data_IF_191212920453
#
_entry.id   IF_191212920453
#
_cell.length_a   1.000
_cell.length_b   1.000
_cell.length_c   1.000
_cell.angle_alpha   90.00
_cell.angle_beta   90.00
_cell.angle_gamma   90.00
#
_symmetry.space_group_name_H-M   'P 1'
#
loop_
_entity.id
_entity.type
_entity.pdbx_description
1 polymer ?
#
# COMPACT_ATOMS: atom_id res chain seq x y z
N UNK A 1 19.67 10.44 -5.94
CA UNK A 1 17.95 10.23 -5.22
C UNK A 1 18.19 8.39 -4.69
N UNK A 2 18.33 7.31 -6.05
CA UNK A 2 18.15 5.67 -5.08
C UNK A 2 19.78 5.71 -4.20
N UNK A 3 20.88 5.83 -5.19
CA UNK A 3 22.02 5.70 -4.86
C UNK A 3 22.20 6.21 -3.02
N UNK A 4 21.26 7.25 -2.55
CA UNK A 4 21.13 8.13 -1.52
C UNK A 4 20.70 7.26 -0.42
N UNK A 5 19.65 6.81 -0.50
CA UNK A 5 18.09 5.73 0.11
C UNK A 5 18.82 4.54 0.10
N UNK A 6 19.80 3.58 -0.84
CA UNK A 6 20.53 2.36 -1.23
C UNK A 6 21.64 2.86 0.10
N UNK A 7 21.77 3.36 0.13
CA UNK A 7 23.50 3.62 0.94
C UNK A 7 22.64 3.86 2.56
N UNK A 8 21.82 4.52 2.89
CA UNK A 8 20.93 4.78 4.16
C UNK A 8 20.35 3.06 4.33
N UNK A 9 20.27 2.23 3.61
CA UNK A 9 18.92 1.69 3.91
C UNK A 9 20.44 0.38 4.68
N UNK A 10 21.32 0.42 3.16
CA UNK A 10 22.20 -0.51 3.59
C UNK A 10 22.91 -0.37 4.97
N UNK A 11 23.38 0.98 5.23
CA UNK A 11 24.18 1.23 6.78
C UNK A 11 22.98 1.15 7.64
N UNK A 12 21.97 1.05 8.08
CA UNK A 12 21.39 0.51 9.10
C UNK A 12 20.76 -0.41 9.50
N UNK A 13 21.82 -1.10 10.13
CA UNK A 13 20.85 -2.57 10.54
C UNK A 13 19.88 -3.09 11.52
N UNK A 14 20.09 -2.14 12.37
CA UNK A 14 18.49 -2.06 13.07
C UNK A 14 16.93 -1.96 12.59
N UNK A 15 17.42 -0.95 11.62
CA UNK A 15 15.91 -0.63 10.41
C UNK A 15 15.98 -1.81 9.60
N UNK A 16 16.77 -2.41 9.32
CA UNK A 16 16.99 -3.75 8.51
C UNK A 16 15.75 -5.10 8.87
N UNK A 17 16.47 -4.90 10.46
CA UNK A 17 16.12 -6.01 10.69
C UNK A 17 14.14 -6.14 11.31
N UNK A 18 13.92 -4.77 11.26
CA UNK A 18 12.29 -4.25 11.52
C UNK A 18 11.71 -4.05 10.53
N UNK A 19 12.04 -3.01 9.61
CA UNK A 19 11.48 -2.58 8.79
C UNK A 19 12.45 -3.27 7.09
N UNK A 20 10.74 -3.11 6.04
CA UNK A 20 11.08 -4.00 4.69
C UNK A 20 10.66 -2.65 3.90
N UNK A 21 11.79 -1.45 3.36
CA UNK A 21 11.63 -0.69 2.52
C UNK A 21 11.14 -1.52 0.51
N UNK A 22 9.88 -0.40 0.55
CA UNK A 22 9.49 -0.90 -0.76
C UNK A 22 9.31 0.65 -1.61
N UNK A 23 9.61 0.63 -2.80
CA UNK A 23 9.79 1.47 -3.75
C UNK A 23 8.72 1.38 -4.66
N UNK A 24 7.31 2.16 -4.57
CA UNK A 24 6.60 2.22 -6.40
C UNK A 24 7.24 3.16 -7.06
N UNK A 25 7.74 3.12 -8.03
CA UNK A 25 8.04 3.99 -9.07
C UNK A 25 6.93 4.73 -10.36
N UNK A 26 6.74 5.27 -10.77
CA UNK A 26 6.11 5.49 -12.20
C UNK A 26 6.26 4.23 -12.84
N UNK A 27 5.73 3.22 -13.75
CA UNK A 27 5.38 2.02 -14.42
C UNK A 27 6.32 2.31 -15.49
N UNK A 28 6.65 3.53 -16.45
CA UNK A 28 7.90 3.10 -16.95
C UNK A 28 9.39 3.33 -16.60
N UNK A 29 9.39 2.83 -15.32
CA UNK A 29 10.78 3.22 -14.36
C UNK A 29 10.96 1.76 -13.47
N UNK A 30 9.92 0.84 -13.12
CA UNK A 30 9.59 0.16 -12.32
C UNK A 30 10.73 -1.23 -13.06
N UNK A 31 11.28 -1.52 -14.22
CA UNK A 31 12.15 -2.63 -14.67
C UNK A 31 13.64 -1.32 -14.32
N UNK A 32 13.88 -0.31 -14.88
CA UNK A 32 14.94 0.15 -14.47
C UNK A 32 15.27 -0.01 -12.76
N UNK A 33 14.35 0.61 -12.42
CA UNK A 33 14.34 0.31 -10.74
C UNK A 33 14.93 -1.03 -10.38
N UNK A 34 13.80 -1.96 -11.11
CA UNK A 34 14.06 -3.14 -10.34
C UNK A 34 16.05 -3.67 -10.87
N UNK A 35 16.40 -3.79 -11.76
CA UNK A 35 17.25 -3.71 -12.42
C UNK A 35 18.53 -3.44 -11.13
N UNK A 36 18.44 -1.90 -10.82
CA UNK A 36 19.43 -0.81 -9.99
C UNK A 36 18.95 -1.46 -8.85
N UNK A 37 17.77 -2.37 -8.42
CA UNK A 37 17.70 -2.81 -6.70
C UNK A 37 18.20 -4.39 -6.61
N UNK A 38 18.52 -4.87 -7.62
CA UNK A 38 18.64 -6.16 -7.69
C UNK A 38 19.45 -6.77 -6.57
N UNK A 39 19.58 -7.92 -5.97
CA UNK A 39 20.39 -8.09 -4.91
C UNK A 39 20.34 -7.02 -3.75
N UNK A 40 19.49 -5.82 -3.34
CA UNK A 40 19.54 -5.08 -2.33
C UNK A 40 18.56 -5.31 -1.57
N UNK A 41 18.54 -4.52 -0.67
CA UNK A 41 17.09 -4.78 0.48
C UNK A 41 15.84 -3.99 0.37
N UNK A 42 16.11 -3.67 -0.85
CA UNK A 42 14.96 -2.44 -1.24
C UNK A 42 14.52 -3.12 -2.47
N UNK A 43 12.75 -3.55 -2.34
CA UNK A 43 11.97 -4.25 -3.44
C UNK A 43 11.93 -3.41 -3.75
N UNK A 44 11.20 -3.39 -5.28
CA UNK A 44 10.18 -2.17 -6.45
C UNK A 44 8.54 -3.32 -6.56
N UNK A 45 8.02 -2.44 -6.49
CA UNK A 45 6.16 -2.80 -6.88
C UNK A 45 6.06 -1.40 -7.98
N UNK A 46 5.00 -1.76 -8.03
CA UNK A 46 3.91 -0.37 -9.27
C UNK A 46 3.04 -0.32 -8.66
N UNK A 47 2.33 1.27 -8.99
CA UNK A 47 1.65 1.98 -8.09
C UNK A 47 -0.15 1.47 -9.10
N UNK A 48 -0.07 0.58 -9.84
CA UNK A 48 -1.45 -0.03 -10.58
C UNK A 48 -1.20 -1.00 -11.42
N UNK A 49 -2.50 -1.49 -11.29
CA UNK A 49 -2.72 -2.53 -13.45
C UNK A 49 -3.63 -2.77 -13.64
N UNK A 50 -3.70 -3.37 -15.21
CA UNK A 50 -5.16 -3.88 -15.56
C UNK A 50 -5.52 -4.46 -14.85
N UNK A 51 -6.93 -4.74 -15.02
CA UNK A 51 -7.98 -5.88 -14.14
C UNK A 51 -7.89 -7.34 -14.97
N UNK A 52 -7.96 -7.31 -16.48
CA UNK A 52 -7.45 -8.38 -16.98
C UNK A 52 -6.38 -8.85 -17.10
N UNK A 53 -5.71 -9.99 -16.88
CA UNK A 53 -4.76 -10.84 -16.72
C UNK A 53 -4.06 -11.24 -17.98
N UNK A 54 -4.77 -11.80 -18.81
CA UNK A 54 -3.85 -12.32 -19.95
C UNK A 54 -3.45 -11.56 -21.12
N UNK A 55 -2.72 -11.72 -21.59
CA UNK A 55 -2.30 -11.23 -23.25
C UNK A 55 -3.42 -11.18 -24.31
N UNK A 56 -3.89 -10.18 -24.51
CA UNK A 56 -4.49 -9.96 -25.88
C UNK A 56 -5.29 -8.37 -26.14
N UNK A 57 -6.52 -8.04 -26.86
CA UNK A 57 -6.50 -6.94 -27.46
C UNK A 57 -7.03 -5.74 -26.30
N UNK A 58 -6.39 -5.99 -25.58
CA UNK A 58 -5.91 -4.34 -24.68
C UNK A 58 -5.09 -3.44 -24.83
N UNK A 59 -4.83 -2.49 -25.74
CA UNK A 59 -4.17 -1.88 -26.23
C UNK A 59 -3.71 -0.91 -25.41
N UNK A 60 -2.58 -0.28 -24.63
CA UNK A 60 -2.00 0.17 -23.83
C UNK A 60 -1.89 -0.65 -22.13
N UNK A 61 -2.59 -1.07 -21.97
CA UNK A 61 -3.02 -1.65 -20.89
C UNK A 61 -1.74 -2.85 -20.39
N UNK A 62 -1.54 -2.34 -19.04
CA UNK A 62 -0.28 -2.99 -18.37
C UNK A 62 -0.97 -4.18 -17.51
N UNK A 63 -0.77 -5.15 -17.68
CA UNK A 63 -1.24 -6.35 -16.44
C UNK A 63 -0.39 -6.62 -15.62
N UNK A 64 -0.97 -7.49 -14.19
CA UNK A 64 0.40 -7.64 -13.63
C UNK A 64 1.25 -8.68 -13.73
N UNK A 65 0.74 -9.42 -14.83
CA UNK A 65 1.60 -10.71 -15.35
C UNK A 65 3.41 -9.77 -16.01
N UNK A 66 2.53 -8.69 -16.94
CA UNK A 66 3.40 -7.76 -17.51
C UNK A 66 5.04 -7.45 -16.33
N UNK A 67 4.16 -6.89 -15.05
CA UNK A 67 4.95 -5.92 -14.09
C UNK A 67 5.90 -7.08 -13.64
N UNK A 68 5.34 -7.99 -12.94
CA UNK A 68 6.25 -9.55 -12.62
C UNK A 68 7.28 -9.40 -13.93
N UNK A 69 7.13 -9.67 -15.03
CA UNK A 69 8.31 -10.15 -16.10
C UNK A 69 9.45 -8.97 -15.75
N UNK A 70 9.16 -7.38 -15.44
CA UNK A 70 10.23 -6.83 -15.21
C UNK A 70 10.59 -6.56 -13.68
N UNK A 71 9.89 -7.40 -13.16
CA UNK A 71 11.11 -7.48 -12.06
C UNK A 71 10.49 -7.04 -10.39
N UNK A 72 9.20 -6.53 -10.84
CA UNK A 72 8.37 -5.72 -9.56
C UNK A 72 8.16 -6.86 -8.63
N UNK A 73 8.01 -6.88 -7.44
CA UNK A 73 7.50 -7.92 -6.32
C UNK A 73 6.07 -7.38 -5.72
N UNK A 74 5.89 -6.03 -5.79
CA UNK A 74 4.56 -5.65 -5.42
C UNK A 74 3.88 -4.94 -6.06
N UNK A 75 2.49 -4.66 -5.71
CA UNK A 75 1.84 -3.48 -6.66
C UNK A 75 1.00 -2.86 -5.34
N UNK A 76 0.32 -1.87 -6.01
CA UNK A 76 -0.46 -1.14 -5.49
C UNK A 76 -1.84 -1.13 -5.75
N UNK A 77 -2.86 -1.57 -4.91
CA UNK A 77 -3.97 -1.72 -6.13
C UNK A 77 -5.22 -0.71 -5.05
N UNK A 78 -6.36 0.20 -5.89
CA UNK A 78 -6.98 0.60 -5.09
C UNK A 78 -6.91 1.81 -4.68
N UNK A 79 -5.86 2.26 -5.00
CA UNK A 79 -5.17 3.81 -4.64
C UNK A 79 -6.63 4.44 -4.51
N UNK A 80 -6.94 5.76 -4.42
CA UNK A 80 -7.57 6.58 -3.96
C UNK A 80 -7.96 7.04 -5.12
N UNK A 81 -7.01 7.88 -6.24
CA UNK A 81 -6.93 8.17 -7.37
C UNK A 81 -7.47 6.88 -8.30
N UNK A 82 -7.17 6.04 -8.55
CA UNK A 82 -7.55 4.95 -9.60
C UNK A 82 -8.92 4.75 -9.27
N UNK A 83 -9.60 4.77 -7.83
CA UNK A 83 -10.83 4.64 -7.28
C UNK A 83 -11.66 5.72 -8.24
N UNK A 84 -11.52 7.17 -8.14
CA UNK A 84 -11.71 8.18 -8.35
C UNK A 84 -12.08 7.74 -9.94
N UNK A 85 -11.15 7.51 -10.66
CA UNK A 85 -10.36 7.11 -11.96
C UNK A 85 -11.75 6.35 -12.74
N UNK A 86 -12.48 5.30 -11.46
CA UNK A 86 -13.70 4.24 -12.09
C UNK A 86 -13.02 3.05 -11.98
N UNK A 87 -12.33 2.70 -10.83
CA UNK A 87 -11.84 1.28 -10.77
C UNK A 87 -13.07 1.09 -9.57
N UNK A 88 -13.84 0.01 -9.89
CA UNK A 88 -14.95 -0.59 -9.39
C UNK A 88 -14.32 -1.54 -8.30
N UNK A 89 -15.72 -2.08 -7.35
CA UNK A 89 -14.98 -3.30 -6.31
C UNK A 89 -14.53 -4.69 -7.57
N UNK A 90 -15.03 -5.11 -8.17
CA UNK A 90 -15.50 -6.06 -9.07
C UNK A 90 -13.96 -5.63 -9.86
N UNK A 91 -13.63 -4.54 -10.53
CA UNK A 91 -11.72 -4.64 -11.24
C UNK A 91 -11.29 -4.69 -10.21
N UNK A 92 -11.32 -4.37 -8.82
CA UNK A 92 -10.30 -4.40 -7.76
C UNK A 92 -10.11 -5.66 -7.48
N UNK A 93 -11.22 -6.74 -7.31
CA UNK A 93 -10.83 -8.06 -7.00
C UNK A 93 -10.07 -8.81 -7.93
N UNK A 94 -10.31 -8.87 -9.59
CA UNK A 94 -9.76 -9.23 -10.34
C UNK A 94 -8.67 -8.35 -10.10
N UNK A 95 -7.85 -7.32 -10.28
CA UNK A 95 -6.78 -6.97 -9.72
C UNK A 95 -5.67 -7.32 -8.79
N UNK A 96 -6.47 -7.44 -7.63
CA UNK A 96 -5.70 -8.47 -6.62
C UNK A 96 -5.68 -9.54 -6.59
N UNK A 97 -6.39 -10.56 -7.38
CA UNK A 97 -6.84 -12.38 -7.76
C UNK A 97 -5.41 -12.60 -8.74
N UNK A 98 -5.41 -11.82 -9.85
CA UNK A 98 -4.33 -11.95 -11.10
C UNK A 98 -3.02 -11.36 -9.81
N UNK A 99 -2.44 -10.21 -8.91
CA UNK A 99 -1.52 -10.16 -8.83
C UNK A 99 -1.31 -11.07 -8.08
N UNK A 100 -1.46 -11.40 -7.07
CA UNK A 100 -1.49 -12.75 -6.24
C UNK A 100 -1.23 -14.11 -6.74
N UNK A 101 -1.85 -14.61 -8.23
CA UNK A 101 -1.73 -15.38 -9.11
C UNK A 101 -0.25 -15.80 -9.61
N UNK A 102 -0.08 -13.75 -9.79
CA UNK A 102 1.23 -13.54 -10.91
C UNK A 102 2.65 -13.37 -9.09
N UNK A 103 2.35 -13.84 -8.52
CA UNK A 103 3.45 -13.77 -7.36
C UNK A 103 4.00 -12.52 -6.94
N UNK A 104 3.00 -11.43 -7.15
CA UNK A 104 3.23 -10.05 -6.73
C UNK A 104 2.41 -10.33 -5.32
N UNK A 105 2.69 -9.50 -4.17
CA UNK A 105 2.44 -9.11 -2.71
C UNK A 105 1.66 -7.35 -3.38
N UNK A 106 0.42 -7.92 -2.52
CA UNK A 106 -0.61 -6.78 -2.72
C UNK A 106 -0.23 -5.53 -1.95
N UNK A 107 0.14 -4.36 -2.64
CA UNK A 107 -1.01 -3.10 -0.88
C UNK A 107 -2.46 -2.46 -1.49
N UNK A 108 -2.88 -3.19 -1.15
CA UNK A 108 -4.45 -3.04 -1.06
C UNK A 108 -4.73 -1.53 0.05
N UNK A 109 -5.55 -0.48 -0.91
CA UNK A 109 -5.84 0.93 -0.46
C UNK A 109 -7.23 0.77 -0.19
N UNK A 110 -7.38 0.75 0.78
CA UNK A 110 -9.12 1.69 1.91
C UNK A 110 -9.03 2.83 2.52
N UNK A 111 -10.14 3.57 1.97
CA UNK A 111 -10.55 4.86 2.95
C UNK A 111 -11.27 5.28 2.67
N UNK A 112 -12.10 6.35 3.58
CA UNK A 112 -13.03 7.06 3.78
C UNK A 112 -12.71 8.39 3.25
N UNK A 113 -13.80 9.17 2.67
CA UNK A 113 -14.08 10.64 2.10
C UNK A 113 -14.31 11.43 3.55
N UNK A 114 -14.20 12.72 3.10
CA UNK A 114 -14.33 13.67 4.19
C UNK A 114 -15.92 13.62 4.90
N UNK A 115 -16.64 14.01 3.75
CA UNK A 115 -18.28 13.49 3.94
C UNK A 115 -18.40 11.97 4.75
N UNK A 116 -18.28 11.05 4.32
CA UNK A 116 -18.28 9.86 5.52
C UNK A 116 -18.14 9.88 6.36
N UNK A 117 -16.54 10.43 7.01
CA UNK A 117 -15.63 10.32 7.72
C UNK A 117 -16.98 11.76 8.53
N UNK A 118 -17.43 12.66 8.54
CA UNK A 118 -18.03 13.26 9.28
C UNK A 118 -19.31 12.83 9.34
N UNK A 119 -20.40 11.47 8.64
CA UNK A 119 -21.55 11.44 8.56
C UNK A 119 -21.16 10.05 9.56
N UNK A 120 -20.10 9.78 10.40
CA UNK A 120 -19.65 8.82 11.31
C UNK A 120 -19.52 7.18 10.22
N UNK A 121 -19.14 7.51 8.87
CA UNK A 121 -19.59 6.15 7.85
C UNK A 121 -18.40 5.53 7.97
N UNK A 122 -16.88 5.79 8.62
CA UNK A 122 -16.05 5.72 8.41
C UNK A 122 -15.81 3.85 8.32
N UNK A 123 -15.88 3.34 9.29
CA UNK A 123 -16.03 1.54 10.06
C UNK A 123 -16.92 0.76 8.97
N UNK A 124 -18.32 1.57 8.04
CA UNK A 124 -18.90 0.94 7.47
C UNK A 124 -17.94 0.64 6.25
N UNK A 125 -17.63 2.01 5.93
CA UNK A 125 -16.90 2.18 4.39
C UNK A 125 -15.48 1.20 4.03
N UNK A 126 -15.04 1.38 5.57
CA UNK A 126 -13.46 0.24 5.11
C UNK A 126 -14.06 -1.21 5.54
N UNK A 127 -15.34 -1.65 6.14
CA UNK A 127 -15.72 -2.64 6.05
C UNK A 127 -16.11 -3.30 4.71
N UNK A 128 -16.68 -2.18 4.11
CA UNK A 128 -17.46 -2.76 2.62
C UNK A 128 -16.05 -3.06 1.91
N UNK A 129 -15.27 -2.27 1.98
CA UNK A 129 -14.22 -1.98 0.46
C UNK A 129 -13.27 -3.21 0.80
N UNK A 130 -13.35 -3.77 2.45
CA UNK A 130 -12.06 -5.07 2.40
C UNK A 130 -13.61 -6.09 2.05
N UNK A 131 -14.45 -6.30 2.47
CA UNK A 131 -15.15 -7.21 1.74
C UNK A 131 -15.97 -7.50 0.88
N UNK A 132 -15.98 -6.66 -0.35
CA UNK A 132 -16.85 -6.54 -1.51
C UNK A 132 -14.89 -6.97 -2.48
N UNK A 133 -13.86 -7.22 -1.93
CA UNK A 133 -12.51 -6.97 -2.46
C UNK A 133 -12.09 -8.53 -2.37
N UNK A 134 -11.34 -9.00 -1.41
CA UNK A 134 -10.89 -9.33 -0.23
C UNK A 134 -11.62 -10.47 -0.16
N UNK A 135 -11.11 -11.98 -0.42
CA UNK A 135 -11.65 -13.69 -0.09
C UNK A 135 -10.80 -14.38 0.89
N UNK A 136 -11.66 -14.89 1.41
CA UNK A 136 -10.74 -16.14 2.25
C UNK A 136 -9.79 -16.95 1.93
N UNK A 137 -10.04 -17.46 0.63
CA UNK A 137 -8.92 -17.63 -0.47
C UNK A 137 -7.61 -17.05 -0.92
N UNK A 138 -7.87 -15.82 -0.40
CA UNK A 138 -6.38 -15.52 -0.81
C UNK A 138 -5.31 -16.00 0.15
N UNK A 139 -4.09 -15.94 -0.03
CA UNK A 139 -2.96 -15.68 0.65
C UNK A 139 -2.46 -14.57 1.74
N UNK A 140 -3.67 -14.39 2.74
CA UNK A 140 -3.26 -13.11 3.63
C UNK A 140 -2.00 -12.70 3.97
N UNK A 141 -0.87 -13.64 3.64
CA UNK A 141 0.67 -13.32 3.70
C UNK A 141 1.43 -12.52 2.79
N UNK A 142 0.34 -12.45 1.74
CA UNK A 142 0.80 -11.64 0.38
C UNK A 142 0.09 -10.58 0.46
N UNK A 143 -0.73 -10.34 1.06
CA UNK A 143 -1.27 -9.03 1.19
C UNK A 143 -0.72 -8.10 2.21
N UNK A 144 -1.05 -6.54 2.28
CA UNK A 144 -1.11 -5.77 2.72
C UNK A 144 -1.99 -4.45 2.68
N UNK A 145 -2.35 -4.01 4.04
CA UNK A 145 -3.49 -3.12 3.73
C UNK A 145 -2.80 -1.79 4.07
N UNK A 146 -3.33 -0.70 3.15
CA UNK A 146 -2.91 0.65 3.51
C UNK A 146 -4.40 1.41 3.73
N UNK A 147 -4.21 1.79 4.91
CA UNK A 147 -5.41 3.14 5.39
C UNK A 147 -5.00 4.51 5.31
N UNK A 148 -6.22 4.90 3.88
CA UNK A 148 -5.59 6.33 3.61
C UNK A 148 -7.02 7.08 3.80
N UNK A 149 -6.93 7.42 4.55
CA UNK A 149 -7.98 8.44 4.92
C UNK A 149 -8.08 9.84 4.04
N UNK A 150 -8.89 9.49 3.13
CA UNK A 150 -8.74 10.29 1.50
C UNK A 150 -8.66 11.79 2.36
N UNK A 151 -8.90 12.03 2.93
CA UNK A 151 -9.37 13.74 3.60
C UNK A 151 -7.74 14.24 4.04
N UNK A 152 -7.11 13.50 4.32
CA UNK A 152 -5.87 13.32 4.82
C UNK A 152 -4.63 13.66 3.60
N UNK A 153 -4.81 12.63 2.89
CA UNK A 153 -3.97 12.78 1.73
C UNK A 153 -3.72 14.21 0.96
N UNK A 154 -2.21 14.55 1.12
CA UNK A 154 -1.73 15.91 0.46
C UNK A 154 -1.96 17.19 1.31
N UNK A 155 -3.05 16.98 2.20
CA UNK A 155 -3.64 17.79 2.72
C UNK A 155 -3.02 18.85 3.96
N UNK A 156 -2.41 18.02 4.92
CA UNK A 156 -1.34 17.84 6.17
C UNK A 156 -2.36 17.80 7.16
N UNK A 157 -3.49 17.41 6.78
CA UNK A 157 -4.71 17.62 7.90
C UNK A 157 -4.06 15.81 8.14
N UNK A 158 -4.07 15.62 9.65
CA UNK A 158 -3.84 13.91 10.27
C UNK A 158 -4.68 13.62 11.22
N UNK A 159 -5.30 12.23 11.49
CA UNK A 159 -6.29 11.46 12.32
C UNK A 159 -5.26 12.05 13.51
N UNK A 160 -6.46 12.18 14.69
CA UNK A 160 -5.63 12.32 16.19
C UNK A 160 -5.10 10.26 16.20
N UNK A 161 -4.62 10.53 16.60
CA UNK A 161 -3.30 9.00 17.28
C UNK A 161 -4.62 8.24 17.77
N UNK A 162 -5.73 8.43 18.66
CA UNK A 162 -6.86 7.58 19.44
C UNK A 162 -7.63 7.06 18.07
N UNK A 163 -7.96 7.94 17.22
CA UNK A 163 -8.91 7.86 16.26
C UNK A 163 -8.43 6.49 15.33
N UNK A 164 -6.97 6.88 15.15
CA UNK A 164 -6.15 5.99 14.25
C UNK A 164 -6.30 4.50 14.59
N UNK A 165 -5.34 4.52 15.86
CA UNK A 165 -5.28 3.54 16.64
C UNK A 165 -6.89 2.83 16.36
N UNK A 166 -7.85 2.80 17.15
CA UNK A 166 -9.22 2.56 16.86
C UNK A 166 -9.69 2.35 15.64
N UNK A 167 -8.98 2.80 14.60
CA UNK A 167 -9.65 2.26 12.91
C UNK A 167 -8.64 1.06 12.81
N UNK A 168 -7.08 1.28 12.81
CA UNK A 168 -6.26 0.22 12.90
C UNK A 168 -6.90 -0.94 13.51
N UNK A 169 -7.48 -1.29 14.23
CA UNK A 169 -7.42 -2.24 15.68
C UNK A 169 -9.09 -2.90 14.50
N UNK A 170 -9.43 -1.31 14.14
CA UNK A 170 -10.98 -2.18 13.56
C UNK A 170 -10.90 -3.14 12.52
N UNK A 171 -9.80 -2.50 11.29
CA UNK A 171 -9.64 -2.93 9.92
C UNK A 171 -9.14 -4.49 10.16
N UNK A 172 -7.60 -4.47 11.14
CA UNK A 172 -7.77 -6.18 11.32
C UNK A 172 -8.74 -7.03 11.96
N UNK A 173 -9.35 -6.50 12.88
CA UNK A 173 -10.30 -7.13 13.36
C UNK A 173 -11.22 -8.03 11.97
N UNK A 174 -11.73 -6.66 11.29
CA UNK A 174 -12.31 -7.05 9.71
C UNK A 174 -11.57 -8.29 8.71
N UNK A 175 -10.25 -7.89 8.52
CA UNK A 175 -9.33 -8.73 8.50
C UNK A 175 -9.43 -10.07 8.81
N UNK A 176 -8.78 -10.35 10.22
CA UNK A 176 -8.91 -11.76 10.85
C UNK A 176 -10.73 -12.62 10.21
N UNK A 177 -11.87 -11.97 10.35
CA UNK A 177 -13.04 -12.77 10.05
C UNK A 177 -12.78 -12.77 8.60
N UNK A 178 -12.36 -12.49 7.78
CA UNK A 178 -12.29 -12.32 6.24
C UNK A 178 -11.79 -13.28 5.77
N UNK A 179 -10.20 -13.56 6.43
CA UNK A 179 -9.22 -14.59 6.14
C UNK A 179 -9.55 -15.86 6.80
N UNK A 180 -10.47 -15.66 8.15
CA UNK A 180 -10.77 -16.82 9.32
C UNK A 180 -9.03 -17.60 10.10
N UNK A 181 -8.25 -16.40 10.08
CA UNK A 181 -7.41 -16.22 10.71
C UNK A 181 -7.23 -15.35 11.97
N UNK A 182 -6.43 -16.02 13.22
CA UNK A 182 -5.98 -15.33 14.16
C UNK A 182 -5.11 -13.92 14.17
N UNK A 183 -4.67 -13.88 13.07
CA UNK A 183 -3.50 -12.88 13.04
C UNK A 183 -4.08 -12.00 11.41
N UNK A 184 -3.79 -11.13 11.31
CA UNK A 184 -4.27 -10.31 10.28
C UNK A 184 -3.27 -9.87 9.25
N UNK A 185 -3.49 -9.79 8.18
CA UNK A 185 -2.37 -9.13 7.06
C UNK A 185 -1.58 -7.84 8.15
N UNK A 186 -0.41 -7.14 7.86
CA UNK A 186 0.14 -5.65 8.26
C UNK A 186 -1.01 -4.68 7.77
N UNK A 187 -1.29 -3.82 8.39
CA UNK A 187 -2.03 -2.60 7.65
C UNK A 187 -1.32 -0.79 7.89
N UNK A 188 -0.78 -0.82 7.35
CA UNK A 188 -0.13 0.76 6.93
C UNK A 188 -0.79 1.74 7.17
N UNK A 189 -0.47 2.97 7.07
CA UNK A 189 -1.17 4.47 7.31
C UNK A 189 -0.46 5.17 6.15
N UNK A 190 -1.47 5.70 5.14
CA UNK A 190 -1.01 6.25 4.05
C UNK A 190 -1.64 7.34 3.68
N UNK A 191 -2.13 8.36 5.38
CA UNK A 191 -2.33 9.57 5.15
C UNK A 191 -1.33 10.32 4.86
N UNK A 192 -1.26 11.82 5.58
CA UNK A 192 0.08 12.81 5.32
C UNK A 192 0.71 12.41 6.52
N UNK A 193 2.11 11.84 5.66
CA UNK A 193 3.58 11.66 6.67
C UNK A 193 4.62 12.00 6.21
N UNK A 194 5.38 12.97 7.35
CA UNK A 194 6.44 13.42 6.97
C UNK A 194 7.29 13.33 8.33
N UNK A 195 8.79 14.00 8.30
CA UNK A 195 9.72 14.00 9.23
C UNK A 195 9.34 14.68 10.15
N UNK A 196 8.35 15.34 10.27
CA UNK A 196 7.51 16.37 11.42
C UNK A 196 6.78 15.60 12.15
N UNK A 197 6.06 14.72 11.59
CA UNK A 197 4.80 14.13 12.20
C UNK A 197 5.61 12.64 12.33
N UNK A 198 5.91 11.95 11.68
CA UNK A 198 6.53 10.40 11.92
C UNK A 198 6.46 10.07 12.95
N UNK A 199 6.91 10.26 14.31
CA UNK A 199 7.66 10.28 15.64
C UNK A 199 6.26 9.76 16.50
N UNK A 200 5.13 10.27 15.79
CA UNK A 200 3.79 9.95 16.55
C UNK A 200 3.23 8.97 16.26
N UNK A 201 3.33 9.07 14.88
CA UNK A 201 2.16 7.47 14.19
C UNK A 201 3.72 6.45 14.78
N UNK A 202 4.87 6.33 14.65
CA UNK A 202 5.69 5.21 15.33
C UNK A 202 5.14 4.32 16.49
N UNK A 203 4.87 5.37 17.27
CA UNK A 203 4.58 4.76 19.13
C UNK A 203 3.19 4.23 18.46
N UNK A 204 2.49 4.08 17.96
CA UNK A 204 0.99 3.22 17.23
C UNK A 204 1.50 1.94 17.09
N UNK A 205 1.11 0.74 18.19
CA UNK A 205 1.64 -0.34 17.94
C UNK A 205 0.88 -1.14 17.10
N UNK A 206 -0.34 -0.62 16.58
CA UNK A 206 -1.21 -1.40 15.78
C UNK A 206 -0.76 -0.83 14.23
N UNK A 207 -0.15 -0.27 13.82
CA UNK A 207 0.29 0.19 13.14
C UNK A 207 1.66 -0.73 12.14
N UNK A 208 1.67 -1.16 11.28
CA UNK A 208 2.76 -2.05 11.19
C UNK A 208 3.42 -1.49 10.10
N UNK A 209 3.52 -0.17 9.70
CA UNK A 209 4.38 0.66 8.30
C UNK A 209 3.41 1.75 8.05
N UNK A 210 3.79 2.57 6.69
CA UNK A 210 3.50 3.66 6.16
C UNK A 210 3.79 3.51 4.90
N UNK A 211 2.57 3.92 4.14
CA UNK A 211 2.15 4.19 2.84
C UNK A 211 2.59 5.78 2.53
N UNK A 212 3.70 6.20 1.82
CA UNK A 212 4.32 7.07 1.76
C UNK A 212 4.28 8.09 0.56
N UNK A 213 3.41 9.05 0.33
CA UNK A 213 3.31 9.72 -1.22
C UNK A 213 4.35 10.85 -1.46
N UNK A 214 3.70 12.17 -0.79
CA UNK A 214 4.01 13.49 -1.51
C UNK A 214 6.00 13.84 -0.91
N UNK A 215 6.69 12.91 0.73
CA UNK A 215 7.49 13.29 1.00
C UNK A 215 8.57 12.15 0.43
N UNK A 216 8.27 11.54 -0.37
CA UNK A 216 8.84 10.11 -1.43
C UNK A 216 9.84 10.42 -2.24
N UNK A 217 8.93 11.77 -2.88
CA UNK A 217 9.85 12.45 -3.73
C UNK A 217 11.19 12.93 -3.15
N UNK A 218 11.55 13.45 -2.44
CA UNK A 218 13.35 13.93 -2.03
C UNK A 218 13.42 12.75 -1.33
N UNK A 219 14.97 12.45 -1.54
CA UNK A 219 15.46 11.38 -0.42
C UNK A 219 15.93 12.13 0.52
N UNK A 220 15.53 13.20 0.67
CA UNK A 220 15.90 13.98 2.55
C UNK A 220 15.06 13.25 3.11
N UNK A 221 13.59 13.93 2.73
CA UNK A 221 12.08 13.75 3.17
C UNK A 221 11.73 12.21 3.86
N UNK A 222 12.46 11.66 2.54
CA UNK A 222 12.01 10.16 2.66
C UNK A 222 13.15 9.84 3.93
N UNK A 223 14.30 9.80 3.96
CA UNK A 223 15.29 9.30 4.91
C UNK A 223 15.34 9.68 6.30
N UNK A 224 14.97 10.77 6.73
CA UNK A 224 13.52 11.65 7.99
C UNK A 224 12.92 10.92 8.19
N UNK A 225 12.19 10.22 7.26
CA UNK A 225 10.97 9.21 7.76
C UNK A 225 11.18 7.49 8.18
N UNK A 226 11.86 7.16 7.42
CA UNK A 226 12.66 6.11 7.78
C UNK A 226 14.05 5.68 9.08
#
# INVERSE_FOLDING_TARGET
ILDKINKFVKSDKKFNKKYKTVITPPLTLVQSYAKFFLNKKISIGAQNCYHKDNFGANTGAISSLMIKSVGAQYIIIGHSDNRSEGDTDTMLKSKVENSLNNKLRVVFCIGENKEQKLNKKTFKVLENQIRNVLEEKFNFKDIIIAYEPIWSIGTGEIPKADDLSKTTVFIKKVLKDVFKKKSSPAVLYGGSVDGKNISQFKRLEEIDGFLIGGASKSDKNFIDII
#
